data_IF_490441315398
#
_entry.id   IF_490441315398
#
_cell.length_a   1.000
_cell.length_b   1.000
_cell.length_c   1.000
_cell.angle_alpha   90.00
_cell.angle_beta   90.00
_cell.angle_gamma   90.00
#
_symmetry.space_group_name_H-M   'P 1'
#
loop_
_entity.id
_entity.type
_entity.pdbx_description
1 polymer ?
#
# COMPACT_ATOMS: atom_id res chain seq x y z
N UNK A 1 -15.12 -24.97 -2.60
CA UNK A 1 -14.08 -24.76 -1.00
C UNK A 1 -13.67 -23.60 -1.48
N UNK A 2 -14.12 -22.76 -0.62
CA UNK A 2 -13.69 -21.11 -0.37
C UNK A 2 -12.22 -21.31 -0.98
N UNK A 3 -11.84 -20.18 -1.40
CA UNK A 3 -10.23 -19.78 -1.56
C UNK A 3 -9.40 -19.75 -0.64
N UNK A 4 -7.97 -20.38 -0.46
CA UNK A 4 -7.50 -20.37 1.08
C UNK A 4 -7.11 -18.90 0.86
N UNK A 5 -6.98 -18.10 2.13
CA UNK A 5 -6.00 -17.22 2.31
C UNK A 5 -4.80 -17.15 2.26
N UNK A 6 -4.15 -16.50 1.28
CA UNK A 6 -2.32 -16.29 1.61
C UNK A 6 -2.10 -16.07 2.91
N UNK A 7 -1.21 -17.46 3.67
CA UNK A 7 -0.52 -16.52 4.80
C UNK A 7 -0.59 -15.17 5.20
N UNK A 8 -0.03 -14.28 5.82
CA UNK A 8 0.02 -12.76 5.73
C UNK A 8 1.96 -12.97 5.68
N UNK A 9 2.58 -13.98 6.57
CA UNK A 9 3.78 -13.82 6.07
C UNK A 9 3.91 -14.18 4.55
N UNK A 10 3.53 -15.16 4.02
CA UNK A 10 3.88 -15.33 2.63
C UNK A 10 3.86 -14.27 1.52
N UNK A 11 2.44 -13.94 2.05
CA UNK A 11 2.21 -12.70 1.20
C UNK A 11 2.90 -11.58 1.40
N UNK A 12 3.92 -11.03 2.34
CA UNK A 12 4.63 -10.02 2.96
C UNK A 12 6.23 -10.23 2.05
N UNK A 13 6.58 -11.60 1.64
CA UNK A 13 7.26 -12.08 0.94
C UNK A 13 7.88 -11.89 -0.50
N UNK A 14 5.84 -12.44 -0.84
CA UNK A 14 5.92 -12.30 -2.37
C UNK A 14 6.28 -10.95 -3.66
N UNK A 15 6.69 -10.07 -2.69
CA UNK A 15 6.72 -8.68 -3.29
C UNK A 15 8.68 -8.26 -3.49
N UNK A 16 8.93 -8.98 -2.97
CA UNK A 16 10.70 -8.88 -2.74
C UNK A 16 11.14 -10.12 -3.84
N UNK A 17 10.48 -10.83 -4.82
CA UNK A 17 11.07 -11.88 -5.73
C UNK A 17 11.67 -10.92 -6.98
N UNK A 18 11.12 -9.97 -7.31
CA UNK A 18 11.54 -8.56 -8.34
C UNK A 18 11.72 -7.79 -8.07
N UNK A 19 12.21 -6.73 -7.41
CA UNK A 19 11.99 -5.48 -6.09
C UNK A 19 12.15 -4.76 -7.86
N UNK A 20 12.81 -4.67 -8.68
CA UNK A 20 12.78 -3.62 -9.44
C UNK A 20 11.65 -3.26 -10.95
N UNK A 21 11.29 -4.74 -11.08
CA UNK A 21 9.88 -4.94 -11.70
C UNK A 21 8.57 -4.41 -10.89
N UNK A 22 8.75 -4.62 -9.27
CA UNK A 22 7.73 -4.02 -8.56
C UNK A 22 7.49 -2.36 -8.67
N UNK A 23 9.16 -1.81 -8.55
CA UNK A 23 9.27 -1.04 -8.30
C UNK A 23 8.48 0.15 -9.77
N UNK A 24 8.64 -0.41 -10.49
CA UNK A 24 8.47 -0.10 -12.37
C UNK A 24 7.18 -0.10 -12.76
N UNK A 25 6.58 -1.31 -12.41
CA UNK A 25 5.62 -1.42 -12.14
C UNK A 25 3.87 -1.05 -11.59
N UNK A 26 4.45 -1.11 -10.52
CA UNK A 26 3.44 -0.61 -9.42
C UNK A 26 3.35 1.56 -9.93
N UNK A 27 1.90 1.58 -9.97
CA UNK A 27 1.79 3.23 -10.07
C UNK A 27 1.88 3.86 -9.24
N UNK A 28 2.52 5.09 -9.26
CA UNK A 28 2.94 6.38 -7.57
C UNK A 28 1.51 6.81 -7.33
N UNK A 29 1.62 7.08 -6.28
CA UNK A 29 0.25 7.29 -5.64
C UNK A 29 0.14 9.05 -5.58
N UNK A 30 -1.13 9.38 -6.41
CA UNK A 30 -1.63 10.69 -6.46
C UNK A 30 -0.80 12.05 -5.81
N UNK A 31 -0.59 13.16 -6.23
CA UNK A 31 -0.33 14.26 -5.66
C UNK A 31 -1.05 14.90 -5.09
N UNK A 32 -2.61 14.45 -4.77
CA UNK A 32 -3.64 15.19 -4.10
C UNK A 32 -3.65 14.42 -2.42
N UNK A 33 -3.05 12.86 -2.48
CA UNK A 33 -2.48 12.23 -1.05
C UNK A 33 -1.50 13.33 -0.58
N UNK A 34 -0.86 13.24 -0.93
CA UNK A 34 0.72 14.23 -0.47
C UNK A 34 0.16 15.78 -0.33
N UNK A 35 -0.30 15.98 -0.99
CA UNK A 35 -0.86 17.74 -0.29
C UNK A 35 -1.86 17.51 0.58
N UNK A 36 -2.59 16.36 0.87
CA UNK A 36 -3.58 16.42 1.66
C UNK A 36 -2.38 16.44 3.44
N UNK A 37 -1.67 15.63 3.05
CA UNK A 37 -0.62 15.09 4.37
C UNK A 37 0.06 16.37 4.90
N UNK A 38 0.21 17.55 3.37
CA UNK A 38 0.97 18.77 4.02
C UNK A 38 0.37 19.86 4.73
N UNK A 39 -1.69 19.44 4.02
CA UNK A 39 -2.09 20.58 4.25
C UNK A 39 -2.73 20.22 5.83
N UNK A 40 -3.25 18.93 5.88
CA UNK A 40 -3.96 18.41 6.91
C UNK A 40 -3.09 17.52 8.15
N UNK A 41 -2.11 17.35 8.00
CA UNK A 41 -0.97 16.46 8.88
C UNK A 41 -0.01 17.28 8.84
N UNK A 42 0.55 18.56 8.97
CA UNK A 42 1.78 19.00 9.08
C UNK A 42 2.61 18.65 7.86
N UNK A 43 2.66 17.74 7.72
CA UNK A 43 4.26 17.50 6.53
C UNK A 43 4.80 18.59 5.54
N UNK A 44 6.30 18.56 6.44
CA UNK A 44 7.10 19.72 6.15
C UNK A 44 8.44 19.81 6.60
N UNK A 45 9.04 20.69 6.51
CA UNK A 45 10.31 20.51 6.99
C UNK A 45 10.37 20.37 8.57
N UNK A 46 11.51 19.12 9.06
CA UNK A 46 11.38 18.77 9.95
C UNK A 46 10.93 17.53 10.95
N UNK A 47 9.35 17.39 9.87
CA UNK A 47 8.71 17.01 10.48
C UNK A 47 9.10 14.73 10.94
N UNK A 48 9.11 14.64 11.72
CA UNK A 48 9.99 13.15 12.66
C UNK A 48 8.67 12.37 11.87
N UNK A 49 9.07 10.98 10.92
CA UNK A 49 8.58 10.36 10.29
C UNK A 49 8.52 9.04 10.49
N UNK A 50 7.21 8.32 10.29
CA UNK A 50 8.27 6.63 10.49
C UNK A 50 6.80 6.15 9.32
N UNK A 51 7.69 5.10 8.55
CA UNK A 51 6.89 4.60 7.80
C UNK A 51 6.78 3.25 7.89
N UNK A 52 5.28 2.75 7.72
CA UNK A 52 5.31 1.16 7.56
C UNK A 52 4.97 0.35 6.65
N UNK A 53 5.87 -0.58 6.26
CA UNK A 53 6.11 -1.78 4.66
C UNK A 53 5.81 -0.34 3.61
N UNK A 54 7.87 0.02 3.82
CA UNK A 54 7.83 1.08 2.41
C UNK A 54 8.23 0.30 1.19
N UNK A 55 8.10 -0.68 1.10
CA UNK A 55 8.79 -1.37 -0.13
C UNK A 55 9.86 -0.82 -0.95
N UNK A 56 9.40 -0.85 -2.04
CA UNK A 56 10.64 0.40 -3.23
C UNK A 56 10.95 1.52 -3.05
N UNK A 57 9.89 2.37 -2.03
CA UNK A 57 10.53 3.46 -1.50
C UNK A 57 9.67 4.57 -2.59
N UNK A 58 8.28 4.28 -2.47
CA UNK A 58 7.58 4.91 -3.62
C UNK A 58 6.66 6.08 -2.68
N UNK A 59 6.61 6.26 -1.72
CA UNK A 59 5.93 7.00 -0.95
C UNK A 59 6.96 7.50 -0.01
N UNK A 60 8.02 6.82 0.37
CA UNK A 60 9.67 7.47 1.00
C UNK A 60 9.87 8.38 0.48
N UNK A 61 10.13 8.25 -1.12
CA UNK A 61 11.15 9.73 -1.91
C UNK A 61 9.81 10.85 -1.83
N UNK A 62 8.54 10.68 -1.70
CA UNK A 62 7.70 11.88 -1.88
C UNK A 62 7.79 12.38 -0.34
N UNK A 63 7.94 12.02 0.59
CA UNK A 63 7.95 12.17 2.21
C UNK A 63 9.17 13.09 2.39
N UNK A 64 10.72 12.59 1.54
CA UNK A 64 11.58 12.88 1.90
C UNK A 64 11.53 14.13 1.34
N UNK A 65 11.00 14.35 0.37
CA UNK A 65 10.92 15.72 -0.70
C UNK A 65 10.57 16.50 -0.53
N UNK A 66 9.11 16.70 0.49
CA UNK A 66 8.00 17.24 1.23
C UNK A 66 8.96 17.40 2.42
N UNK A 67 10.18 17.36 3.19
CA UNK A 67 10.39 17.52 4.45
C UNK A 67 10.13 16.75 5.64
N UNK A 68 9.90 15.33 5.26
CA UNK A 68 10.37 14.49 6.29
C UNK A 68 11.14 13.78 7.03
N UNK A 69 11.60 14.17 7.91
CA UNK A 69 13.13 14.52 8.15
C UNK A 69 13.01 14.18 9.71
N UNK A 70 14.04 13.41 10.70
CA UNK A 70 14.05 12.59 10.45
C UNK A 70 12.90 11.17 9.52
N UNK A 71 12.93 10.18 9.00
CA UNK A 71 12.37 9.45 8.35
C UNK A 71 12.85 7.82 9.07
N UNK A 72 12.18 6.81 9.78
CA UNK A 72 12.47 5.91 9.80
C UNK A 72 11.19 4.97 8.90
N UNK A 73 11.77 4.22 8.09
CA UNK A 73 10.86 3.44 7.26
C UNK A 73 11.28 2.13 7.45
N UNK A 74 9.93 1.76 7.50
CA UNK A 74 10.02 -0.06 7.84
C UNK A 74 9.80 -1.15 7.14
N UNK A 75 10.22 -1.63 6.87
CA UNK A 75 10.09 -2.67 5.56
C UNK A 75 10.86 -4.10 5.78
N UNK A 76 9.64 -5.18 6.26
CA UNK A 76 10.14 -6.62 6.18
C UNK A 76 10.69 -7.09 5.11
N UNK A 77 10.65 -7.21 4.38
CA UNK A 77 11.58 -7.94 3.13
C UNK A 77 13.17 -6.88 2.98
N UNK A 78 14.01 -8.09 2.88
CA UNK A 78 15.63 -7.54 2.79
C UNK A 78 15.81 -7.53 1.71
N UNK A 79 14.76 -7.99 0.75
CA UNK A 79 15.72 -7.49 -0.78
C UNK A 79 15.01 -6.28 -0.82
N UNK A 80 13.47 -5.60 -0.81
CA UNK A 80 12.80 -4.35 -0.96
C UNK A 80 13.24 -3.26 -0.09
N UNK A 81 13.81 -3.93 1.24
CA UNK A 81 15.11 -2.65 1.93
C UNK A 81 16.20 -2.27 1.38
N UNK A 82 16.56 -3.25 0.99
CA UNK A 82 18.46 -3.14 -0.25
C UNK A 82 17.84 -2.33 -0.99
N UNK A 83 16.74 -2.74 -2.07
CA UNK A 83 16.35 -2.11 -3.08
C UNK A 83 16.05 -0.36 -2.69
N UNK A 84 15.17 0.04 -1.80
CA UNK A 84 14.81 1.10 -0.89
C UNK A 84 16.09 2.12 -0.85
N UNK A 85 17.30 1.30 0.09
CA UNK A 85 18.40 2.31 0.47
C UNK A 85 19.76 2.26 -0.96
N UNK A 86 19.12 1.46 -1.89
CA UNK A 86 20.17 2.15 -2.60
C UNK A 86 19.89 3.27 -3.37
N UNK A 87 18.50 3.08 -4.36
CA UNK A 87 17.74 3.94 -4.20
C UNK A 87 17.72 5.42 -3.68
N UNK A 88 17.97 5.47 -2.50
CA UNK A 88 17.65 6.40 -1.58
C UNK A 88 18.88 6.89 -0.83
N UNK A 89 19.69 7.79 -1.19
CA UNK A 89 21.47 8.14 -0.56
C UNK A 89 20.72 9.37 0.43
N UNK A 90 19.83 9.42 1.17
CA UNK A 90 19.05 10.80 1.55
C UNK A 90 19.53 10.47 3.15
N UNK A 91 20.30 11.36 3.89
CA UNK A 91 21.05 11.18 5.14
C UNK A 91 20.09 10.55 5.96
N UNK A 92 18.74 11.68 5.85
CA UNK A 92 18.00 11.76 6.50
C UNK A 92 16.94 10.09 6.42
N UNK A 93 16.98 8.98 5.80
CA UNK A 93 16.74 7.85 6.18
C UNK A 93 17.11 6.90 6.70
N UNK A 94 16.49 6.28 7.53
CA UNK A 94 16.55 4.99 8.14
C UNK A 94 16.02 4.06 7.59
N UNK A 95 16.48 2.88 7.13
CA UNK A 95 15.71 1.79 6.64
C UNK A 95 16.06 0.77 7.83
N UNK A 96 14.97 0.16 8.34
CA UNK A 96 14.66 -1.17 9.42
C UNK A 96 13.84 -1.70 9.16
N UNK A 97 15.38 -3.10 8.95
CA UNK A 97 14.82 -4.36 8.57
C UNK A 97 13.51 -4.99 9.19
N UNK A 98 13.02 -5.00 9.41
CA UNK A 98 12.01 -6.10 10.54
C UNK A 98 10.49 -5.81 10.14
N UNK A 99 9.71 -6.84 10.63
CA UNK A 99 8.36 -6.77 10.46
C UNK A 99 7.79 -5.24 11.74
N UNK A 100 6.37 -4.75 11.36
CA UNK A 100 6.52 -3.43 12.24
C UNK A 100 5.89 -4.05 13.85
N UNK A 101 5.34 -4.96 13.81
CA UNK A 101 4.72 -5.76 15.29
C UNK A 101 6.67 -5.82 16.20
N UNK A 102 7.63 -5.80 15.31
CA UNK A 102 8.62 -6.18 16.21
C UNK A 102 9.41 -4.86 16.08
N UNK A 103 9.43 -3.99 14.92
CA UNK A 103 9.85 -2.81 15.08
C UNK A 103 10.26 -2.29 16.84
N UNK A 104 11.63 -1.85 16.68
CA UNK A 104 12.01 -1.30 17.82
C UNK A 104 11.87 0.45 17.39
N UNK A 105 10.85 0.78 18.14
CA UNK A 105 10.69 2.41 17.01
C UNK A 105 10.28 3.92 18.60
N UNK A 106 10.60 4.45 19.27
CA UNK A 106 10.63 5.37 20.44
C UNK A 106 8.99 5.62 20.44
N UNK A 107 8.94 5.23 21.63
CA UNK A 107 7.28 5.87 22.09
C UNK A 107 7.41 7.40 21.81
N UNK A 108 5.97 8.19 21.37
CA UNK A 108 5.70 9.36 21.35
C UNK A 108 7.19 10.40 20.77
N UNK A 109 7.69 9.72 19.77
CA UNK A 109 9.13 10.67 19.33
C UNK A 109 8.46 10.92 17.73
N UNK A 110 7.32 10.63 17.11
CA UNK A 110 6.70 10.89 15.43
C UNK A 110 5.69 11.61 15.34
N UNK A 111 6.03 12.50 14.85
CA UNK A 111 4.91 13.82 14.42
C UNK A 111 4.16 13.12 13.32
N UNK A 112 4.59 12.24 12.43
CA UNK A 112 3.64 11.44 11.23
C UNK A 112 3.89 10.33 11.31
N UNK A 113 2.63 9.10 11.45
CA UNK A 113 2.65 7.71 10.86
C UNK A 113 2.66 7.43 9.86
N UNK A 114 2.85 6.72 8.83
CA UNK A 114 2.45 6.35 6.98
C UNK A 114 2.51 5.35 6.91
N UNK A 115 1.32 4.62 6.46
CA UNK A 115 1.29 3.25 5.89
C UNK A 115 1.03 3.84 4.32
N UNK A 116 1.30 2.58 3.14
CA UNK A 116 1.10 3.03 2.04
C UNK A 116 0.81 1.56 0.83
N UNK A 117 -0.24 1.34 0.76
CA UNK A 117 -0.82 0.09 0.73
C UNK A 117 0.15 -1.08 1.19
N UNK A 118 0.21 -0.97 2.60
CA UNK A 118 1.16 -2.14 3.16
C UNK A 118 0.39 -2.71 4.55
N UNK A 119 -0.75 -1.72 4.92
CA UNK A 119 -0.92 -1.60 6.37
C UNK A 119 -2.48 -2.77 6.87
N UNK A 120 -3.08 -3.74 5.40
CA UNK A 120 -3.75 -4.69 4.94
C UNK A 120 -3.14 -6.12 5.79
N UNK A 121 -1.60 -5.86 5.93
CA UNK A 121 -1.15 -6.94 5.94
C UNK A 121 -0.86 -7.14 7.74
N UNK A 122 -1.53 -6.08 8.75
CA UNK A 122 -1.07 -5.88 9.93
C UNK A 122 -2.41 -6.44 10.47
N UNK A 123 -2.82 -6.54 11.86
CA UNK A 123 -3.14 -7.25 12.94
C UNK A 123 -3.48 -5.51 12.82
N UNK A 124 -4.66 -4.98 12.74
CA UNK A 124 -5.32 -3.40 12.51
C UNK A 124 -5.31 -3.39 14.20
N UNK A 125 -6.30 -4.07 14.81
CA UNK A 125 -6.24 -3.39 16.07
C UNK A 125 -4.97 -2.83 17.05
N UNK A 126 -4.16 -4.35 16.85
CA UNK A 126 -2.24 -4.50 17.71
C UNK A 126 -1.34 -2.97 16.97
N UNK A 127 -1.99 -3.17 15.41
CA UNK A 127 -0.86 -1.73 14.87
C UNK A 127 -1.41 -0.12 14.76
N UNK A 128 -2.85 -0.27 15.07
CA UNK A 128 -3.30 1.17 15.53
C UNK A 128 -3.03 1.80 17.14
N UNK A 129 -3.09 0.60 17.91
CA UNK A 129 -2.49 0.81 19.31
C UNK A 129 -0.94 0.99 19.64
N UNK A 130 -0.17 0.09 18.52
CA UNK A 130 1.29 0.37 18.35
C UNK A 130 1.87 1.37 17.39
N UNK A 131 1.01 2.68 16.92
CA UNK A 131 0.91 3.46 15.81
C UNK A 131 0.83 4.41 17.04
N UNK A 132 -0.15 4.59 17.78
CA UNK A 132 -0.86 5.75 18.91
C UNK A 132 0.10 5.79 20.09
N UNK A 133 0.92 5.02 20.14
CA UNK A 133 2.44 5.19 21.03
C UNK A 133 3.28 5.39 20.90
N UNK A 134 3.66 5.60 19.45
CA UNK A 134 4.86 6.10 18.61
C UNK A 134 4.37 7.31 18.05
N UNK A 135 3.41 8.15 17.94
CA UNK A 135 2.71 8.88 17.96
C UNK A 135 2.88 10.09 19.02
N UNK A 136 3.67 11.63 18.53
CA UNK A 136 3.67 12.65 19.68
C UNK A 136 2.44 12.58 20.31
N UNK A 137 1.88 13.44 20.93
CA UNK A 137 0.75 14.22 21.49
C UNK A 137 0.05 14.97 20.22
N UNK A 138 -0.76 15.27 19.25
CA UNK A 138 -1.08 15.93 18.11
C UNK A 138 -1.15 15.28 17.07
N UNK A 139 -0.19 14.20 16.89
CA UNK A 139 0.57 13.62 15.89
C UNK A 139 -0.27 12.67 15.09
N UNK A 140 0.24 12.65 13.75
CA UNK A 140 -0.85 12.22 12.44
C UNK A 140 -0.51 10.87 12.41
N UNK A 141 -1.51 9.62 12.11
CA UNK A 141 -1.63 8.71 11.59
C UNK A 141 -2.28 8.73 9.79
N UNK A 142 -1.40 8.64 8.54
CA UNK A 142 -2.02 8.22 7.17
C UNK A 142 -1.85 6.86 6.82
N UNK A 143 -2.46 6.37 6.22
CA UNK A 143 -2.96 5.16 5.36
C UNK A 143 -3.80 5.28 4.26
N UNK A 144 -3.00 5.26 3.12
CA UNK A 144 -3.83 5.41 1.42
C UNK A 144 -3.01 4.16 0.92
N UNK A 145 -4.14 3.64 0.03
CA UNK A 145 -4.02 2.66 -1.05
C UNK A 145 -4.19 3.01 -2.55
N UNK A 146 -3.89 2.88 -3.60
CA UNK A 146 -3.92 2.68 -4.64
C UNK A 146 -5.03 1.69 -4.89
N UNK A 147 -5.93 1.11 -5.12
CA UNK A 147 -6.98 0.04 -5.62
C UNK A 147 -7.33 0.08 -6.99
N UNK A 148 -7.22 -1.41 -7.02
CA UNK A 148 -7.39 -2.28 -8.51
C UNK A 148 -8.56 -3.19 -8.62
N UNK A 149 -9.62 -3.69 -9.77
CA UNK A 149 -10.24 -4.57 -9.47
C UNK A 149 -11.61 -4.66 -8.47
N UNK A 150 -11.55 -3.28 -7.81
CA UNK A 150 -12.88 -2.86 -7.25
C UNK A 150 -14.65 -3.91 -8.06
N UNK A 151 -14.40 -4.40 -7.40
CA UNK A 151 -15.84 -5.33 -8.27
C UNK A 151 -17.25 -4.41 -8.43
N UNK A 152 -17.28 -3.28 -7.04
CA UNK A 152 -17.92 -1.92 -7.49
C UNK A 152 -18.11 -1.29 -8.93
N UNK A 153 -16.57 -1.18 -9.52
CA UNK A 153 -16.35 -0.02 -10.38
C UNK A 153 -15.32 -1.45 -11.26
N UNK A 154 -15.83 -2.46 -11.90
CA UNK A 154 -15.13 -3.16 -12.92
C UNK A 154 -14.61 -2.17 -13.95
N UNK A 155 -13.96 -2.76 -14.36
CA UNK A 155 -13.63 -2.13 -16.02
C UNK A 155 -13.73 -3.23 -16.85
N UNK A 156 -14.04 -3.20 -18.20
CA UNK A 156 -13.69 -4.08 -19.22
C UNK A 156 -12.53 -5.34 -19.24
N UNK A 157 -11.60 -5.21 -18.93
CA UNK A 157 -9.82 -5.85 -18.94
C UNK A 157 -10.37 -6.55 -17.55
N UNK A 158 -10.75 -5.94 -16.12
CA UNK A 158 -11.08 -7.08 -15.23
C UNK A 158 -12.43 -7.66 -15.41
N UNK A 159 -13.24 -7.59 -15.85
CA UNK A 159 -14.11 -8.62 -16.26
C UNK A 159 -13.88 -9.78 -17.50
N UNK A 160 -12.96 -9.50 -18.23
CA UNK A 160 -12.38 -10.14 -19.52
C UNK A 160 -11.52 -11.24 -19.00
N UNK A 161 -11.01 -10.55 -17.52
CA UNK A 161 -9.39 -11.66 -17.15
C UNK A 161 -10.26 -12.15 -15.65
N UNK A 162 -11.47 -12.33 -15.27
CA UNK A 162 -12.11 -12.96 -14.19
C UNK A 162 -11.51 -14.37 -13.83
N UNK A 163 -12.20 -15.15 -15.08
CA UNK A 163 -11.78 -16.47 -15.01
C UNK A 163 -10.66 -16.66 -15.05
N UNK A 164 -9.43 -16.08 -15.47
CA UNK A 164 -8.28 -16.35 -15.31
C UNK A 164 -7.96 -16.28 -14.06
N UNK A 165 -8.26 -15.27 -12.97
CA UNK A 165 -7.59 -14.83 -11.71
C UNK A 165 -8.08 -15.62 -11.04
N UNK A 166 -9.32 -16.62 -11.39
CA UNK A 166 -9.76 -16.95 -9.95
C UNK A 166 -9.17 -17.95 -9.02
N UNK A 167 -9.32 -18.31 -8.29
CA UNK A 167 -8.72 -19.31 -6.89
C UNK A 167 -7.63 -19.19 -5.94
N UNK A 168 -7.31 -17.51 -5.73
CA UNK A 168 -6.73 -16.88 -4.75
C UNK A 168 -7.60 -15.79 -4.02
N UNK A 169 -8.25 -16.17 -2.73
CA UNK A 169 -8.19 -14.66 -1.74
C UNK A 169 -7.29 -13.35 -1.54
N UNK A 170 -7.66 -12.34 -1.88
CA UNK A 170 -6.81 -11.78 -1.50
C UNK A 170 -6.68 -11.12 -0.12
N UNK A 171 -5.52 -11.11 0.66
CA UNK A 171 -5.61 -10.34 2.06
C UNK A 171 -5.94 -9.20 2.13
N UNK A 172 -5.95 -8.35 1.10
CA UNK A 172 -6.68 -7.21 0.59
C UNK A 172 -7.95 -6.63 0.50
N UNK A 173 -8.58 -7.47 0.56
CA UNK A 173 -10.18 -7.84 0.40
C UNK A 173 -10.72 -8.34 1.82
N UNK A 174 -11.44 -7.24 2.15
CA UNK A 174 -11.96 -7.94 3.74
C UNK A 174 -12.75 -8.53 3.44
N UNK A 175 -13.17 -8.67 4.74
CA UNK A 175 -14.31 -10.06 5.29
C UNK A 175 -16.10 -9.71 4.55
N UNK A 176 -16.15 -8.57 3.83
CA UNK A 176 -17.08 -8.38 3.42
C UNK A 176 -17.43 -8.64 2.19
N UNK A 177 -16.12 -8.54 1.21
CA UNK A 177 -15.89 -8.74 -0.50
C UNK A 177 -15.04 -7.46 -0.42
N UNK A 178 -15.40 -6.03 0.02
CA UNK A 178 -14.60 -5.06 -0.23
C UNK A 178 -12.94 -5.05 -0.05
N UNK A 179 -12.44 -4.29 -0.86
CA UNK A 179 -10.74 -4.21 -0.55
C UNK A 179 -10.71 -3.52 0.47
N UNK A 180 -10.03 -3.42 1.27
CA UNK A 180 -9.80 -3.01 2.72
C UNK A 180 -9.60 -1.52 2.82
N UNK A 181 -8.55 -0.83 1.74
CA UNK A 181 -8.35 0.43 1.58
C UNK A 181 -9.77 1.19 1.61
N UNK A 182 -10.92 0.50 0.74
CA UNK A 182 -12.58 1.17 0.37
C UNK A 182 -13.02 0.65 1.21
N UNK A 183 -13.13 0.10 2.68
CA UNK A 183 -13.88 -0.65 3.52
C UNK A 183 -13.76 1.33 4.18
N UNK A 184 -14.40 1.43 4.11
CA UNK A 184 -14.26 3.59 4.82
C UNK A 184 -15.20 2.65 6.06
N UNK A 185 -16.60 2.05 6.80
CA UNK A 185 -16.94 1.96 8.12
C UNK A 185 -16.04 1.24 8.51
N UNK A 186 -15.50 0.24 7.94
CA UNK A 186 -14.71 -0.88 8.87
C UNK A 186 -12.82 -0.10 9.69
N UNK A 187 -12.17 0.80 8.75
CA UNK A 187 -11.59 1.59 8.50
C UNK A 187 -11.36 2.98 9.82
N UNK A 188 -13.12 3.43 9.53
CA UNK A 188 -13.18 4.53 10.65
C UNK A 188 -13.30 4.19 12.01
N UNK A 189 -14.29 2.79 12.03
CA UNK A 189 -14.55 2.33 13.43
C UNK A 189 -13.39 1.74 13.59
N UNK A 190 -12.31 0.94 13.50
CA UNK A 190 -10.79 0.64 13.98
C UNK A 190 -10.36 2.06 14.51
N UNK A 191 -10.49 2.80 13.86
CA UNK A 191 -9.34 4.01 14.59
C UNK A 191 -10.13 4.38 15.78
N UNK A 192 -11.59 4.84 15.20
CA UNK A 192 -12.69 5.26 17.05
C UNK A 192 -12.75 4.19 18.21
N UNK A 193 -12.14 2.82 17.72
CA UNK A 193 -12.47 1.85 18.88
C UNK A 193 -10.81 1.91 19.55
N UNK A 194 -9.84 2.16 19.45
CA UNK A 194 -8.96 2.18 19.85
C UNK A 194 -8.90 3.67 21.20
N UNK A 195 -9.91 4.56 20.81
CA UNK A 195 -10.17 5.38 21.58
C UNK A 195 -8.56 6.85 21.94
N UNK A 196 -7.34 6.45 20.85
CA UNK A 196 -6.49 7.23 20.80
C UNK A 196 -6.73 9.01 19.69
N UNK A 197 -7.33 8.27 19.40
CA UNK A 197 -7.18 9.57 18.29
C UNK A 197 -8.71 10.42 18.17
N UNK A 198 -8.40 11.35 18.25
CA UNK A 198 -9.42 13.27 18.29
C UNK A 198 -10.10 13.25 17.03
N UNK A 199 -9.13 13.39 15.97
CA UNK A 199 -9.89 13.67 14.55
C UNK A 199 -9.43 12.65 13.67
N UNK A 200 -10.56 12.21 12.77
CA UNK A 200 -10.70 11.35 11.56
C UNK A 200 -11.35 11.84 10.70
N UNK A 201 -10.42 11.86 9.24
CA UNK A 201 -10.88 11.91 7.70
C UNK A 201 -10.30 11.38 6.78
N UNK A 202 -11.62 10.93 5.56
CA UNK A 202 -10.84 10.07 4.82
C UNK A 202 -11.44 10.85 3.52
N UNK A 203 -10.63 10.59 2.37
CA UNK A 203 -10.64 11.32 0.71
C UNK A 203 -10.57 10.11 0.55
N UNK A 204 -11.48 9.86 -0.76
CA UNK A 204 -10.97 9.23 -1.72
C UNK A 204 -11.14 9.95 -3.44
N UNK A 205 -10.48 9.26 -4.38
CA UNK A 205 -10.41 9.58 -5.73
C UNK A 205 -10.03 8.39 -6.69
N UNK A 206 -10.75 8.97 -7.96
CA UNK A 206 -11.38 7.85 -8.75
C UNK A 206 -10.10 8.58 -10.27
N UNK A 207 -9.41 7.46 -10.93
CA UNK A 207 -8.59 7.92 -11.72
C UNK A 207 -8.28 6.63 -12.64
N UNK A 208 -7.46 6.53 -13.87
CA UNK A 208 -7.63 5.49 -15.03
C UNK A 208 -5.95 5.29 -14.90
N UNK A 209 -5.64 4.12 -14.93
CA UNK A 209 -4.00 3.51 -15.31
C UNK A 209 -4.22 3.04 -16.82
N UNK A 210 -3.94 3.96 -17.58
CA UNK A 210 -3.42 3.47 -18.85
C UNK A 210 -2.22 2.55 -19.07
N UNK A 211 -1.84 0.78 -19.68
CA UNK A 211 -0.97 0.13 -19.95
C UNK A 211 -1.25 -0.42 -21.30
N UNK A 212 -0.04 -0.79 -21.87
CA UNK A 212 0.19 -1.81 -22.75
C UNK A 212 0.28 -3.10 -22.13
N UNK A 213 0.35 -3.95 -23.06
CA UNK A 213 0.24 -5.37 -22.69
C UNK A 213 1.62 -6.06 -21.69
N UNK A 214 2.42 -5.64 -22.45
CA UNK A 214 3.71 -5.88 -21.18
C UNK A 214 3.53 -5.14 -20.20
N UNK A 215 3.42 -4.18 -19.68
CA UNK A 215 3.37 -3.35 -18.97
C UNK A 215 2.00 -3.98 -17.86
N UNK A 216 0.81 -4.49 -18.65
CA UNK A 216 -0.47 -5.31 -18.28
C UNK A 216 0.47 -6.55 -17.18
N UNK A 217 1.03 -7.22 -17.87
CA UNK A 217 1.58 -8.17 -17.09
C UNK A 217 2.73 -7.96 -16.29
N UNK A 218 3.25 -7.28 -16.36
CA UNK A 218 4.51 -6.75 -15.41
C UNK A 218 3.89 -6.17 -13.57
N UNK A 219 2.29 -5.18 -14.21
CA UNK A 219 1.63 -5.00 -12.78
C UNK A 219 1.24 -6.65 -12.43
N UNK A 220 0.61 -6.87 -12.92
CA UNK A 220 -0.07 -8.12 -12.72
C UNK A 220 1.39 -9.33 -11.61
N UNK A 221 2.30 -9.36 -12.36
CA UNK A 221 3.49 -10.02 -12.02
C UNK A 221 3.55 -9.95 -10.46
N UNK A 222 3.10 -8.38 -10.28
CA UNK A 222 3.63 -8.12 -8.67
C UNK A 222 2.55 -8.27 -7.78
N UNK A 223 1.23 -9.02 -8.23
CA UNK A 223 0.60 -9.10 -7.28
C UNK A 223 0.56 -10.65 -6.18
N UNK A 224 0.65 -10.46 -4.92
CA UNK A 224 0.55 -11.82 -4.58
C UNK A 224 -0.08 -13.20 -4.62
N UNK A 225 -1.46 -12.43 -5.53
CA UNK A 225 -2.34 -13.76 -5.79
C UNK A 225 -1.66 -14.05 -7.25
N UNK A 226 -1.18 -13.43 -7.77
CA UNK A 226 -0.68 -14.10 -9.22
C UNK A 226 0.95 -14.37 -8.84
N UNK A 227 1.86 -13.68 -8.07
CA UNK A 227 3.57 -14.06 -8.22
C UNK A 227 3.61 -15.91 -7.26
N UNK A 228 2.45 -15.76 -6.70
CA UNK A 228 2.58 -16.99 -5.88
C UNK A 228 2.19 -18.44 -6.23
N UNK A 229 1.02 -18.06 -7.84
CA UNK A 229 0.68 -19.07 -8.41
C UNK A 229 1.73 -20.14 -8.87
N UNK A 230 1.26 -21.38 -8.81
CA UNK A 230 2.36 -22.07 -9.52
C UNK A 230 2.26 -22.20 -11.42
N UNK A 231 1.06 -21.53 -11.46
CA UNK A 231 0.52 -21.45 -13.07
C UNK A 231 0.85 -20.05 -13.57
N UNK A 232 1.54 -18.94 -12.72
CA UNK A 232 2.28 -17.71 -12.81
C UNK A 232 2.21 -17.74 -14.13
N UNK A 233 3.12 -18.08 -14.77
CA UNK A 233 4.14 -17.74 -16.28
C UNK A 233 2.57 -18.37 -17.32
N UNK A 234 1.88 -19.29 -16.84
CA UNK A 234 0.77 -19.33 -17.98
C UNK A 234 -0.58 -18.48 -17.83
N UNK A 235 -0.85 -18.03 -16.63
CA UNK A 235 -1.57 -16.82 -16.23
C UNK A 235 -1.09 -15.24 -16.90
N UNK A 236 0.10 -15.14 -16.73
CA UNK A 236 0.43 -13.68 -17.51
C UNK A 236 1.13 -13.93 -18.69
N UNK A 237 0.80 -15.11 -19.32
CA UNK A 237 0.81 -15.00 -20.90
C UNK A 237 -0.75 -15.22 -21.16
N UNK A 238 -1.55 -15.24 -20.67
CA UNK A 238 -2.98 -15.18 -20.88
C UNK A 238 -3.57 -13.78 -21.02
N UNK A 239 -2.58 -13.27 -19.79
CA UNK A 239 -2.81 -11.51 -19.54
C UNK A 239 -2.69 -10.65 -20.38
N UNK A 240 -1.89 -10.93 -20.97
CA UNK A 240 -0.79 -10.41 -22.52
C UNK A 240 -1.74 -10.71 -23.47
N UNK A 241 -1.91 -12.28 -23.72
CA UNK A 241 -3.08 -12.36 -25.39
C UNK A 241 -4.59 -11.79 -24.93
N UNK A 242 -5.08 -11.94 -23.96
CA UNK A 242 -6.30 -10.99 -23.50
C UNK A 242 -6.04 -9.18 -24.25
N UNK A 243 -5.14 -8.60 -23.57
CA UNK A 243 -4.81 -7.20 -23.60
C UNK A 243 -4.32 -7.06 -25.21
N UNK A 244 -3.70 -8.04 -25.67
CA UNK A 244 -3.69 -7.98 -27.34
C UNK A 244 -4.89 -8.18 -28.23
N UNK A 245 -5.41 -9.24 -28.23
CA UNK A 245 -6.50 -9.47 -28.71
C UNK A 245 -7.97 -9.41 -28.83
N UNK A 246 -8.08 -8.64 -27.41
CA UNK A 246 -9.45 -8.43 -27.43
C UNK A 246 -9.33 -6.83 -26.79
N UNK A 247 -8.25 -6.03 -26.61
CA UNK A 247 -7.69 -4.79 -26.31
C UNK A 247 -7.05 -3.85 -27.25
N UNK A 248 -6.68 -4.48 -28.15
CA UNK A 248 -6.09 -3.82 -29.42
C UNK A 248 -4.19 -3.16 -28.46
N UNK A 249 -3.91 -3.79 -27.49
CA UNK A 249 -2.65 -3.96 -27.00
C UNK A 249 -2.57 -2.71 -26.30
N UNK A 250 -4.12 -2.12 -25.57
CA UNK A 250 -4.12 -0.79 -24.92
C UNK A 250 -5.35 -0.91 -23.58
N UNK A 251 -4.80 -1.64 -22.52
CA UNK A 251 -5.43 -1.72 -21.18
C UNK A 251 -5.84 -0.28 -20.48
N UNK A 252 -7.02 -0.08 -20.55
CA UNK A 252 -7.34 1.04 -19.76
C UNK A 252 -7.57 0.55 -18.03
N UNK A 253 -7.32 0.92 -16.82
CA UNK A 253 -7.71 0.37 -15.65
C UNK A 253 -8.58 0.94 -14.77
N UNK A 254 -9.49 0.78 -13.94
CA UNK A 254 -10.31 1.98 -13.01
C UNK A 254 -9.35 1.51 -11.42
N UNK A 255 -8.90 2.84 -11.66
CA UNK A 255 -8.12 2.80 -10.23
C UNK A 255 -8.93 4.21 -8.98
N UNK A 256 -9.02 3.09 -7.98
CA UNK A 256 -9.53 4.33 -6.96
C UNK A 256 -8.33 4.25 -5.68
N UNK A 257 -7.66 5.48 -5.31
CA UNK A 257 -6.95 5.49 -4.51
C UNK A 257 -7.71 6.30 -3.29
N UNK A 258 -7.71 5.97 -1.99
CA UNK A 258 -8.37 6.24 -0.75
C UNK A 258 -7.45 6.28 0.60
N UNK A 259 -7.49 7.65 0.72
CA UNK A 259 -6.49 7.99 2.43
C UNK A 259 -7.95 7.78 3.85
N UNK A 260 -7.33 7.77 4.54
CA UNK A 260 -7.48 8.01 6.06
C UNK A 260 -6.25 8.58 6.65
N UNK A 261 -6.91 9.36 7.00
CA UNK A 261 -5.78 10.35 8.05
C UNK A 261 -6.58 10.38 10.00
N UNK A 262 -5.70 10.37 10.86
CA UNK A 262 -6.18 10.64 12.25
C UNK A 262 -5.28 10.95 12.77
N UNK A 263 -5.29 11.79 14.24
CA UNK A 263 -4.60 13.05 14.93
C UNK A 263 -4.88 11.90 16.24
N UNK A 264 -3.66 11.73 17.17
CA UNK A 264 -3.60 11.15 17.97
C UNK A 264 -4.31 12.45 19.30
N UNK A 265 -4.87 11.95 20.02
CA UNK A 265 -5.17 12.90 20.82
C UNK A 265 -4.04 13.53 21.97
N UNK A 266 -4.05 14.94 22.39
CA UNK A 266 -3.36 14.92 23.17
C UNK A 266 -3.36 14.84 24.46
#
# INVERSE_FOLDING_TARGET
MPPSRLAREAGRQAFGADPANYHDARPDYPDWVFGTLRSRCALGAGTTTFEIGAGTGKATRRLLDLGARPLVAVEPDPRLAEFLRMANLDPALTVQVSAFEDAALDAGAFDLGVSATAFHWLDEEAALAKIARLLCPGGWWAAFWNVFGDDSRPDPFHLATRDLLQGSANPSTGERGIPFGLDREARLAALKRTGAFDIVDTATSVWSLVLDEDRTAALYATYSTVSLRPDRDSVLAGLRRIARDEFGGRVVRNMTTSLYIARRAA
#
